data_IF_504290136370
#
_entry.id   IF_504290136370
#
_cell.length_a   1.000
_cell.length_b   1.000
_cell.length_c   1.000
_cell.angle_alpha   90.00
_cell.angle_beta   90.00
_cell.angle_gamma   90.00
#
_symmetry.space_group_name_H-M   'P 1'
#
loop_
_entity.id
_entity.type
_entity.pdbx_description
1 polymer ?
#
# COMPACT_ATOMS: atom_id res chain seq x y z
N UNK A 1 -22.98 -19.15 4.48
CA UNK A 1 -21.58 -18.75 4.48
C UNK A 1 -21.36 -18.03 5.97
N UNK A 2 -20.52 -18.59 7.07
CA UNK A 2 -20.04 -17.80 8.10
C UNK A 2 -18.86 -17.42 7.73
N UNK A 3 -18.62 -15.67 8.63
CA UNK A 3 -16.89 -15.51 8.10
C UNK A 3 -16.73 -14.45 9.67
N UNK A 4 -15.54 -14.83 9.77
CA UNK A 4 -15.00 -14.59 11.27
C UNK A 4 -13.88 -13.91 10.84
N UNK A 5 -13.79 -12.93 11.53
CA UNK A 5 -12.58 -11.48 11.29
C UNK A 5 -11.95 -10.93 12.48
N UNK A 6 -10.83 -11.23 12.80
CA UNK A 6 -10.00 -10.62 13.94
C UNK A 6 -9.27 -9.72 13.03
N UNK A 7 -9.06 -8.28 13.59
CA UNK A 7 -8.00 -7.18 13.37
C UNK A 7 -7.40 -6.35 14.37
N UNK A 8 -5.98 -6.59 14.63
CA UNK A 8 -5.40 -5.95 15.40
C UNK A 8 -4.38 -4.83 14.85
N UNK A 9 -4.69 -3.79 14.87
CA UNK A 9 -3.79 -2.19 14.67
C UNK A 9 -2.81 -2.23 15.69
N UNK A 10 -1.85 -2.07 15.91
CA UNK A 10 -0.91 -1.17 16.84
C UNK A 10 0.10 -0.51 16.19
N UNK A 11 0.04 0.78 16.70
CA UNK A 11 1.45 1.85 16.81
C UNK A 11 1.70 2.51 17.48
N UNK A 12 3.29 2.24 17.78
CA UNK A 12 4.15 2.62 18.59
C UNK A 12 5.12 3.81 18.14
N UNK A 13 5.04 5.07 18.57
CA UNK A 13 5.50 5.95 18.66
C UNK A 13 7.13 7.26 19.31
N UNK A 14 7.88 7.22 18.67
CA UNK A 14 8.69 8.35 20.10
C UNK A 14 8.84 9.83 19.18
N UNK A 15 9.23 10.79 19.86
CA UNK A 15 9.17 11.98 19.39
C UNK A 15 10.15 12.62 20.41
N UNK A 16 11.58 13.05 19.53
CA UNK A 16 12.99 13.57 20.09
C UNK A 16 13.07 15.25 19.86
N UNK A 17 13.04 15.97 20.66
CA UNK A 17 13.65 17.58 20.51
C UNK A 17 14.93 17.49 20.95
N UNK A 18 15.76 16.99 20.31
CA UNK A 18 16.97 17.39 21.02
C UNK A 18 17.72 18.75 20.83
N UNK A 19 17.00 19.36 19.76
CA UNK A 19 17.90 20.98 20.26
C UNK A 19 16.48 21.55 19.73
N UNK A 20 16.16 22.97 20.02
CA UNK A 20 15.30 24.02 19.34
C UNK A 20 14.84 23.60 17.97
N UNK A 21 13.36 23.51 17.81
CA UNK A 21 12.75 23.60 16.27
C UNK A 21 12.99 22.46 15.31
N UNK A 22 13.96 21.17 16.05
CA UNK A 22 14.61 19.80 15.55
C UNK A 22 13.87 18.94 15.89
N UNK A 23 12.72 18.11 15.41
CA UNK A 23 11.94 17.10 16.03
C UNK A 23 12.04 16.29 15.25
N UNK A 24 12.69 15.23 15.57
CA UNK A 24 12.56 13.66 15.04
C UNK A 24 11.53 12.74 15.64
N UNK A 25 10.61 12.29 15.01
CA UNK A 25 9.95 11.10 15.04
C UNK A 25 10.13 9.48 14.25
N UNK A 26 10.02 8.66 15.11
CA UNK A 26 9.70 7.73 14.59
C UNK A 26 8.71 6.99 15.21
N UNK A 27 7.94 5.90 13.99
CA UNK A 27 6.59 5.27 14.52
C UNK A 27 7.06 4.05 13.58
N UNK A 28 6.53 2.80 14.72
CA UNK A 28 6.23 1.64 14.25
C UNK A 28 5.05 1.17 14.36
N UNK A 29 4.46 0.64 13.29
CA UNK A 29 2.66 0.18 12.75
C UNK A 29 3.26 -1.66 12.94
N UNK A 30 1.94 -1.95 13.10
CA UNK A 30 1.43 -3.35 12.63
C UNK A 30 0.17 -3.48 12.76
N UNK A 31 -0.09 -3.70 11.29
CA UNK A 31 -1.21 -4.12 11.01
C UNK A 31 -2.01 -5.52 10.76
N UNK A 32 -2.67 -6.31 11.23
CA UNK A 32 -2.95 -8.04 11.13
C UNK A 32 -4.45 -8.07 11.07
N UNK A 33 -4.49 -9.05 10.32
CA UNK A 33 -5.79 -9.46 10.12
C UNK A 33 -5.70 -10.97 9.83
N UNK A 34 -6.80 -11.66 10.49
CA UNK A 34 -6.53 -13.34 10.62
C UNK A 34 -7.93 -13.41 9.88
N UNK A 35 -8.71 -13.82 8.86
CA UNK A 35 -10.03 -14.49 8.64
C UNK A 35 -10.07 -15.50 8.35
N UNK A 36 -11.23 -16.36 8.77
CA UNK A 36 -12.10 -17.32 8.57
C UNK A 36 -13.60 -17.57 7.53
N UNK A 37 -13.37 -18.12 6.91
CA UNK A 37 -14.81 -18.34 6.38
C UNK A 37 -15.05 -20.03 6.31
N UNK A 38 -16.51 -20.65 6.43
CA UNK A 38 -17.14 -21.76 6.66
C UNK A 38 -18.23 -21.43 5.19
N UNK A 39 -18.20 -22.07 4.10
CA UNK A 39 -18.96 -22.34 3.35
C UNK A 39 -19.72 -23.47 3.27
N UNK A 40 -20.81 -23.69 3.41
CA UNK A 40 -21.94 -25.02 3.01
C UNK A 40 -22.74 -24.82 2.15
N UNK A 41 -23.24 -25.51 1.20
CA UNK A 41 -23.86 -26.31 0.38
C UNK A 41 -25.05 -27.04 0.26
N UNK A 42 -26.11 -26.91 1.06
CA UNK A 42 -26.97 -28.35 1.79
C UNK A 42 -27.35 -28.97 0.12
N UNK A 43 -27.14 -30.90 0.87
CA UNK A 43 -27.47 -31.25 -0.73
C UNK A 43 -29.54 -31.39 -1.10
N UNK A 44 -30.25 -30.86 0.15
CA UNK A 44 -31.24 -30.72 -0.04
C UNK A 44 -31.93 -29.34 -0.93
N UNK A 45 -30.69 -28.40 -1.76
CA UNK A 45 -31.11 -27.47 -2.34
C UNK A 45 -31.40 -28.07 -3.78
N UNK A 46 -32.80 -28.13 -4.62
CA UNK A 46 -32.29 -28.21 -5.91
C UNK A 46 -31.57 -27.87 -6.30
N UNK A 47 -31.20 -26.90 -6.24
CA UNK A 47 -30.06 -26.31 -7.42
C UNK A 47 -28.63 -27.45 -7.15
N UNK A 48 -28.44 -27.93 -6.00
CA UNK A 48 -27.27 -28.41 -5.95
C UNK A 48 -27.53 -30.32 -6.24
N UNK A 49 -28.73 -30.16 -6.45
CA UNK A 49 -28.77 -32.29 -7.52
C UNK A 49 -29.04 -33.09 -6.43
N UNK A 50 -28.96 -33.00 -5.27
CA UNK A 50 -28.77 -33.90 -3.89
C UNK A 50 -27.12 -33.75 -3.46
N UNK A 51 -26.06 -33.45 -4.60
CA UNK A 51 -24.96 -33.12 -3.49
C UNK A 51 -24.56 -32.10 -2.77
N UNK A 52 -23.70 -32.16 -1.72
CA UNK A 52 -23.86 -30.69 -0.93
C UNK A 52 -22.44 -30.62 -1.10
N UNK A 53 -21.78 -29.61 -0.57
CA UNK A 53 -20.70 -29.65 -0.60
C UNK A 53 -20.71 -28.49 0.95
N UNK A 54 -18.85 -29.06 1.13
CA UNK A 54 -18.35 -28.04 2.70
C UNK A 54 -16.76 -27.63 2.40
N UNK A 55 -17.17 -26.24 2.29
CA UNK A 55 -15.50 -25.50 2.48
C UNK A 55 -14.94 -24.81 3.41
N UNK A 56 -13.77 -24.79 3.94
CA UNK A 56 -13.12 -23.99 4.77
C UNK A 56 -11.89 -23.18 4.05
N UNK A 57 -11.96 -21.98 4.72
CA UNK A 57 -11.22 -20.93 4.17
C UNK A 57 -10.28 -20.22 5.15
N UNK A 58 -8.70 -20.07 5.16
CA UNK A 58 -8.50 -19.26 6.65
C UNK A 58 -7.50 -18.49 5.50
N UNK A 59 -7.34 -16.52 6.14
CA UNK A 59 -6.13 -16.39 5.53
C UNK A 59 -5.70 -14.92 6.49
N UNK A 60 -4.39 -14.89 6.33
CA UNK A 60 -3.54 -14.22 7.71
C UNK A 60 -2.93 -13.18 6.74
N UNK A 61 -3.21 -11.51 7.18
CA UNK A 61 -2.69 -10.79 6.72
C UNK A 61 -1.75 -9.71 7.81
N UNK A 62 -0.27 -9.68 7.34
CA UNK A 62 0.42 -8.87 8.34
C UNK A 62 0.91 -7.51 7.17
N UNK A 63 0.76 -6.49 7.80
CA UNK A 63 1.75 -5.12 7.49
C UNK A 63 2.26 -4.66 8.51
N UNK A 64 3.81 -4.72 8.11
CA UNK A 64 4.52 -3.93 9.47
C UNK A 64 4.93 -2.68 8.35
N UNK A 65 5.06 -1.91 9.34
CA UNK A 65 5.44 -0.35 9.12
C UNK A 65 6.60 0.46 9.96
N UNK A 66 7.35 1.12 9.11
CA UNK A 66 8.07 1.30 9.90
C UNK A 66 8.59 3.43 9.01
N UNK A 67 8.76 4.56 10.09
CA UNK A 67 8.29 5.46 9.61
C UNK A 67 9.21 6.52 10.65
N UNK A 68 10.59 7.06 9.86
CA UNK A 68 11.57 8.09 10.97
C UNK A 68 11.95 8.75 9.87
N UNK A 69 10.96 10.32 10.79
CA UNK A 69 11.08 11.72 10.03
C UNK A 69 12.11 12.43 10.65
N UNK A 70 12.56 13.75 10.43
CA UNK A 70 12.94 14.48 11.35
C UNK A 70 12.91 16.17 10.20
N UNK A 71 11.80 16.90 10.99
CA UNK A 71 11.42 18.02 11.35
C UNK A 71 12.05 19.44 11.72
N UNK A 72 12.93 20.08 10.65
CA UNK A 72 13.47 21.73 11.22
C UNK A 72 12.88 22.79 10.43
N UNK A 73 12.50 23.51 12.11
CA UNK A 73 11.93 24.45 11.09
C UNK A 73 13.25 25.83 11.60
N UNK A 74 13.33 26.69 10.81
CA UNK A 74 14.44 27.53 10.46
C UNK A 74 13.54 28.85 10.36
N UNK A 75 13.29 29.64 11.50
CA UNK A 75 13.12 31.12 11.40
C UNK A 75 14.30 32.09 11.16
N UNK A 76 14.72 32.25 10.19
CA UNK A 76 15.97 33.32 9.82
C UNK A 76 15.56 34.88 10.95
N UNK A 77 14.53 35.47 10.24
CA UNK A 77 13.72 36.52 11.00
C UNK A 77 12.00 36.72 10.58
N UNK A 78 11.70 37.73 10.95
CA UNK A 78 10.14 38.02 11.11
C UNK A 78 9.47 37.94 10.05
N UNK A 79 10.30 37.48 8.63
CA UNK A 79 9.89 37.95 7.25
C UNK A 79 10.20 36.61 7.00
N UNK A 80 11.10 35.74 6.99
CA UNK A 80 11.18 34.82 6.35
C UNK A 80 11.04 33.60 7.69
N UNK A 81 10.82 32.27 6.93
CA UNK A 81 10.57 30.87 7.72
C UNK A 81 10.99 30.15 6.64
N UNK A 82 11.73 28.96 6.89
CA UNK A 82 12.11 27.55 6.15
C UNK A 82 11.77 26.66 6.86
N UNK A 83 11.10 25.46 6.54
CA UNK A 83 10.61 24.34 6.92
C UNK A 83 11.20 23.09 6.29
N UNK A 84 11.96 22.22 6.72
CA UNK A 84 12.52 20.95 6.32
C UNK A 84 12.32 19.87 6.79
N UNK A 85 11.69 19.23 6.04
CA UNK A 85 11.25 17.21 6.61
C UNK A 85 12.20 16.87 5.84
N UNK A 86 12.98 15.60 6.57
CA UNK A 86 13.35 14.34 5.86
C UNK A 86 12.91 13.24 6.21
N UNK A 87 12.78 12.32 5.59
CA UNK A 87 12.02 10.92 6.17
C UNK A 87 12.49 10.09 5.51
N UNK A 88 12.12 8.84 6.20
CA UNK A 88 12.57 7.31 5.70
C UNK A 88 11.30 6.98 5.94
N UNK A 89 11.17 5.43 4.99
CA UNK A 89 9.85 4.60 5.53
C UNK A 89 9.91 3.26 4.64
N UNK A 90 9.97 2.28 5.61
CA UNK A 90 9.95 0.62 5.34
C UNK A 90 8.83 0.43 5.62
N UNK A 91 8.14 -0.53 4.45
CA UNK A 91 7.28 -1.39 4.76
C UNK A 91 7.19 -2.64 4.48
N UNK A 92 6.64 -3.48 4.95
CA UNK A 92 6.51 -5.07 4.57
C UNK A 92 5.73 -5.61 4.51
N UNK A 93 5.13 -6.32 3.90
CA UNK A 93 3.38 -6.73 3.61
C UNK A 93 3.47 -8.53 3.40
N UNK A 94 2.73 -9.27 3.93
CA UNK A 94 2.83 -10.51 3.81
C UNK A 94 1.22 -11.25 4.03
N UNK A 95 0.46 -12.22 3.19
CA UNK A 95 -0.65 -12.45 3.01
C UNK A 95 -0.26 -14.11 2.92
N UNK A 96 -0.97 -14.62 3.62
CA UNK A 96 -1.01 -16.44 3.45
C UNK A 96 -1.96 -17.09 3.46
N UNK A 97 -2.37 -17.49 2.79
CA UNK A 97 -4.26 -18.58 3.02
C UNK A 97 -4.15 -19.79 2.47
N UNK A 98 -4.99 -20.40 2.99
CA UNK A 98 -5.50 -21.72 2.52
C UNK A 98 -6.86 -22.07 2.44
N UNK A 99 -7.06 -22.85 1.64
CA UNK A 99 -8.33 -23.38 0.96
C UNK A 99 -8.91 -24.99 1.02
N UNK A 100 -9.87 -25.31 1.91
CA UNK A 100 -10.15 -26.96 1.16
C UNK A 100 -12.28 -26.88 0.72
N UNK A 101 -11.68 -27.34 0.04
CA UNK A 101 -13.93 -27.65 0.11
C UNK A 101 -14.08 -29.21 -0.64
N UNK A 102 -14.78 -29.87 0.05
CA UNK A 102 -15.45 -31.18 -0.48
C UNK A 102 -16.74 -31.22 -1.05
N UNK A 103 -16.92 -31.80 -1.31
CA UNK A 103 -18.74 -32.51 -2.25
C UNK A 103 -18.61 -33.81 -1.92
N UNK A 104 -20.38 -33.63 -2.06
CA UNK A 104 -20.77 -35.27 -1.87
C UNK A 104 -21.55 -35.84 -0.26
N UNK A 105 -21.74 -34.59 0.28
CA UNK A 105 -21.87 -34.73 1.85
C UNK A 105 -23.26 -35.26 0.87
N UNK A 106 -23.71 -36.75 2.51
CA UNK A 106 -25.05 -37.36 2.01
C UNK A 106 -26.09 -36.71 2.73
N UNK A 107 -26.32 -35.86 3.52
CA UNK A 107 -27.63 -35.09 4.14
C UNK A 107 -27.41 -33.53 4.96
N UNK A 108 -27.99 -32.48 4.98
CA UNK A 108 -27.50 -31.55 5.65
C UNK A 108 -26.87 -31.09 7.04
N UNK A 109 -27.13 -32.39 7.36
CA UNK A 109 -26.68 -32.55 9.22
C UNK A 109 -25.10 -32.61 8.59
N UNK A 110 -24.18 -33.28 7.30
CA UNK A 110 -22.80 -33.22 7.54
C UNK A 110 -22.13 -32.33 6.87
N UNK A 111 -22.16 -31.33 8.21
CA UNK A 111 -21.51 -29.89 7.72
C UNK A 111 -19.48 -29.78 7.62
N UNK A 112 -19.40 -30.49 7.99
CA UNK A 112 -17.74 -31.20 8.11
C UNK A 112 -16.96 -31.31 6.53
N UNK A 113 -16.13 -30.69 6.63
CA UNK A 113 -15.30 -31.19 5.22
C UNK A 113 -14.90 -32.62 5.05
N UNK A 114 -14.24 -33.09 5.80
CA UNK A 114 -14.45 -34.44 6.08
C UNK A 114 -15.40 -34.68 6.03
N UNK A 115 -16.75 -34.99 5.73
CA UNK A 115 -17.92 -35.50 5.48
C UNK A 115 -18.06 -35.76 3.91
N UNK A 116 -17.65 -35.18 3.71
CA UNK A 116 -17.41 -35.50 1.64
C UNK A 116 -16.71 -36.43 1.12
N UNK A 117 -17.50 -37.24 -0.20
CA UNK A 117 -17.05 -38.16 -0.57
C UNK A 117 -15.69 -37.89 -1.86
N UNK A 118 -15.36 -36.62 -1.95
CA UNK A 118 -14.71 -36.15 -2.92
C UNK A 118 -14.00 -34.94 -2.21
N UNK A 119 -12.61 -34.70 -2.30
CA UNK A 119 -12.23 -33.13 -2.67
C UNK A 119 -12.80 -32.74 -3.96
N UNK A 120 -13.11 -31.16 -3.74
CA UNK A 120 -13.21 -31.00 -4.99
C UNK A 120 -11.98 -29.16 -5.27
N UNK A 121 -11.53 -28.90 -3.74
CA UNK A 121 -10.82 -27.59 -4.22
C UNK A 121 -9.88 -27.87 -3.32
N UNK A 122 -8.63 -27.76 -3.57
CA UNK A 122 -7.68 -27.31 -2.39
C UNK A 122 -6.96 -25.99 -2.96
N UNK A 123 -6.48 -25.33 -2.30
CA UNK A 123 -5.05 -24.28 -2.63
C UNK A 123 -4.67 -23.65 -1.38
N UNK A 124 -3.51 -23.03 -1.60
CA UNK A 124 -2.51 -22.11 -0.63
C UNK A 124 -1.96 -21.18 -1.45
N UNK A 125 -2.10 -20.08 -0.73
CA UNK A 125 -1.44 -18.99 -1.23
C UNK A 125 -0.72 -18.35 -0.58
N UNK A 126 0.14 -17.01 -1.15
CA UNK A 126 1.58 -16.74 -0.11
C UNK A 126 1.49 -15.21 -1.01
N UNK A 127 1.95 -14.37 -0.83
CA UNK A 127 2.15 -13.21 -1.44
C UNK A 127 2.63 -12.06 -0.68
N UNK A 128 3.71 -11.62 -0.68
CA UNK A 128 4.86 -10.46 -0.22
C UNK A 128 4.86 -9.45 -0.89
N UNK A 129 5.30 -8.19 -0.79
CA UNK A 129 5.99 -7.34 -1.16
C UNK A 129 6.61 -6.43 -0.13
N UNK A 130 7.72 -5.34 -0.29
CA UNK A 130 8.12 -4.84 0.25
C UNK A 130 8.73 -3.40 -0.42
N UNK A 131 8.49 -2.22 0.34
CA UNK A 131 8.69 -0.77 0.45
C UNK A 131 9.80 -0.31 1.12
N UNK A 132 10.90 0.34 0.31
CA UNK A 132 11.93 1.53 1.31
C UNK A 132 12.21 2.62 0.31
N UNK A 133 11.54 3.37 1.28
CA UNK A 133 11.40 4.91 0.50
C UNK A 133 12.51 6.30 1.31
N UNK A 134 12.89 7.10 0.65
CA UNK A 134 13.61 8.29 1.82
C UNK A 134 12.96 9.40 0.35
N UNK A 135 12.69 10.73 1.37
CA UNK A 135 11.66 11.41 1.07
C UNK A 135 12.57 12.86 1.83
N UNK A 136 12.42 13.89 1.26
CA UNK A 136 12.41 15.57 1.66
C UNK A 136 11.43 16.30 1.06
N UNK A 137 11.50 16.70 1.66
CA UNK A 137 10.31 18.30 1.42
C UNK A 137 11.06 19.18 2.20
N UNK A 138 11.26 20.81 1.68
CA UNK A 138 11.84 22.29 1.71
C UNK A 138 10.86 22.83 1.26
N UNK A 139 10.16 23.52 2.27
CA UNK A 139 9.03 24.72 2.62
C UNK A 139 9.31 26.45 2.59
N UNK A 140 9.72 27.27 1.82
CA UNK A 140 10.12 28.52 2.34
C UNK A 140 8.93 29.72 2.28
N UNK A 141 8.69 30.19 3.29
CA UNK A 141 7.64 31.27 2.90
C UNK A 141 8.55 32.46 3.02
N UNK A 142 7.59 33.70 2.89
CA UNK A 142 8.07 35.26 2.82
C UNK A 142 7.03 35.67 2.85
N UNK A 143 7.13 36.79 4.80
CA UNK A 143 5.71 37.33 4.62
C UNK A 143 4.45 37.17 4.72
N UNK A 144 3.98 35.84 4.53
CA UNK A 144 3.19 34.78 4.27
C UNK A 144 2.59 35.46 2.86
N UNK A 145 3.62 36.15 2.25
CA UNK A 145 2.93 36.47 0.55
C UNK A 145 3.59 35.91 -0.17
N UNK A 146 4.62 35.00 -0.23
CA UNK A 146 5.24 34.18 -1.43
C UNK A 146 5.64 32.76 -0.33
N UNK A 147 5.22 31.90 -1.05
CA UNK A 147 5.60 30.59 -0.34
C UNK A 147 6.31 29.51 -1.77
N UNK A 148 7.09 29.19 -1.19
CA UNK A 148 8.01 28.10 -2.46
C UNK A 148 8.25 26.78 -1.89
N UNK A 149 7.51 25.36 -2.44
CA UNK A 149 7.85 24.18 -1.30
C UNK A 149 8.97 23.72 -3.32
N UNK A 150 9.24 23.11 -2.74
CA UNK A 150 10.13 21.50 -3.41
C UNK A 150 10.01 20.36 -2.25
N UNK A 151 10.09 19.19 -2.98
CA UNK A 151 9.97 17.93 -2.41
C UNK A 151 10.49 16.88 -3.53
N UNK A 152 11.67 15.99 -2.94
CA UNK A 152 11.89 14.88 -3.50
C UNK A 152 11.83 13.75 -2.79
N UNK A 153 11.52 12.63 -3.69
CA UNK A 153 11.01 11.10 -3.11
C UNK A 153 12.16 9.94 -4.10
N UNK A 154 12.42 9.23 -3.47
CA UNK A 154 12.82 7.78 -3.79
C UNK A 154 12.11 6.80 -3.23
N UNK A 155 11.52 5.68 -4.25
CA UNK A 155 10.97 4.45 -3.40
C UNK A 155 11.40 3.33 -4.37
N UNK A 156 11.84 2.21 -3.68
CA UNK A 156 12.12 1.01 -4.48
C UNK A 156 11.21 0.06 -3.67
N UNK A 157 10.36 -0.79 -4.72
CA UNK A 157 9.45 -1.99 -4.72
C UNK A 157 10.02 -3.20 -5.09
N UNK A 158 9.74 -4.39 -4.54
CA UNK A 158 10.29 -5.70 -4.63
C UNK A 158 9.32 -6.39 -5.82
N UNK A 159 8.11 -5.34 -6.38
CA UNK A 159 8.01 -6.00 -7.40
C UNK A 159 8.28 -5.73 -8.55
N UNK A 160 9.09 -4.95 -8.51
CA UNK A 160 10.01 -4.92 -10.04
C UNK A 160 10.81 -5.39 -10.06
N UNK A 161 11.33 -5.69 -11.57
CA UNK A 161 12.53 -6.27 -11.79
C UNK A 161 14.11 -5.74 -10.65
N UNK A 162 15.34 -6.25 -10.57
CA UNK A 162 16.17 -6.23 -9.59
C UNK A 162 16.98 -4.77 -9.71
N UNK A 163 17.25 -4.22 -11.44
CA UNK A 163 17.91 -3.20 -11.50
C UNK A 163 16.62 -1.98 -11.94
N UNK A 164 15.58 -2.63 -11.37
CA UNK A 164 14.16 -1.19 -11.90
C UNK A 164 13.63 -0.94 -10.57
N UNK A 165 14.20 -1.08 -9.41
CA UNK A 165 13.33 -1.33 -7.93
C UNK A 165 13.40 0.00 -7.51
N UNK A 166 14.25 0.93 -8.07
CA UNK A 166 14.42 2.43 -7.52
C UNK A 166 13.55 3.21 -8.51
N UNK A 167 12.33 4.01 -7.94
CA UNK A 167 11.82 4.93 -8.76
C UNK A 167 12.15 6.24 -7.93
N UNK A 168 12.50 7.60 -8.69
CA UNK A 168 12.87 8.99 -7.99
C UNK A 168 11.46 10.21 -8.96
N UNK A 169 11.08 10.73 -7.48
CA UNK A 169 9.60 11.69 -7.65
C UNK A 169 10.14 13.07 -7.70
N UNK A 170 9.68 13.84 -7.85
CA UNK A 170 9.57 15.22 -7.20
C UNK A 170 9.03 16.58 -7.83
N UNK A 171 8.75 17.38 -6.67
CA UNK A 171 7.79 18.57 -7.16
C UNK A 171 8.25 19.52 -7.07
N UNK A 172 7.54 20.58 -7.45
CA UNK A 172 7.57 22.22 -7.11
C UNK A 172 6.44 22.72 -6.97
N UNK A 173 6.31 23.45 -6.12
CA UNK A 173 5.23 24.11 -5.89
C UNK A 173 5.28 26.04 -5.46
N UNK A 174 4.99 26.92 -6.07
CA UNK A 174 5.02 28.04 -5.63
C UNK A 174 3.15 28.95 -5.31
N UNK A 175 3.36 29.75 -4.44
CA UNK A 175 1.71 30.45 -4.18
C UNK A 175 2.29 31.64 -3.73
N UNK A 176 1.63 32.72 -4.61
CA UNK A 176 1.33 34.11 -3.87
C UNK A 176 0.14 34.38 -3.54
N UNK A 177 0.24 34.48 -2.57
CA UNK A 177 -1.02 34.92 -1.72
C UNK A 177 -1.26 36.67 -1.75
N UNK A 178 -2.23 37.32 -2.87
CA UNK A 178 -2.05 38.26 -3.75
C UNK A 178 -2.66 39.46 -2.17
N UNK A 179 -4.03 38.47 -1.42
CA UNK A 179 -4.51 39.08 -0.94
C UNK A 179 -4.15 39.97 0.43
N UNK A 180 -2.84 39.64 0.71
CA UNK A 180 -1.61 40.28 1.61
C UNK A 180 -0.97 41.31 1.54
N UNK A 181 -0.87 41.18 -0.21
CA UNK A 181 -0.07 42.66 -0.51
C UNK A 181 -0.51 43.80 -0.27
N UNK A 182 -0.18 45.06 -0.08
CA UNK A 182 -0.43 46.47 0.13
C UNK A 182 -1.46 46.71 -0.60
N UNK A 183 -1.56 46.46 -1.77
CA UNK A 183 -2.68 46.91 -2.65
C UNK A 183 -4.05 46.35 -2.42
N UNK A 184 -4.25 45.59 -1.74
CA UNK A 184 -5.04 44.88 -1.27
C UNK A 184 -5.66 44.42 -0.11
N UNK A 185 -4.81 44.67 0.66
CA UNK A 185 -5.18 44.35 1.98
C UNK A 185 -6.03 44.64 3.03
N UNK A 186 -6.50 46.37 2.76
CA UNK A 186 -7.36 47.16 3.24
C UNK A 186 -8.92 46.84 2.17
N UNK A 187 -9.13 45.54 1.24
CA UNK A 187 -10.13 45.34 0.35
C UNK A 187 -11.08 44.76 1.11
N UNK A 188 -11.79 45.22 2.13
CA UNK A 188 -13.42 44.66 2.95
C UNK A 188 -14.12 43.19 2.27
N UNK A 189 -14.23 43.65 0.90
CA UNK A 189 -15.34 42.93 0.38
C UNK A 189 -14.10 41.42 -0.42
N UNK A 190 -13.06 41.24 -0.13
CA UNK A 190 -12.14 40.71 -0.75
C UNK A 190 -11.47 39.65 0.46
N UNK A 191 -11.80 38.41 0.66
CA UNK A 191 -11.51 37.72 1.89
C UNK A 191 -9.98 36.94 1.83
N UNK A 192 -10.05 36.23 0.28
CA UNK A 192 -8.72 35.95 0.27
C UNK A 192 -8.82 35.97 -1.43
N UNK A 193 -7.71 36.00 -1.92
CA UNK A 193 -6.94 36.04 -3.18
C UNK A 193 -5.45 35.50 -3.55
N UNK A 194 -5.19 34.57 -4.24
CA UNK A 194 -4.08 33.55 -4.15
C UNK A 194 -4.19 33.06 -5.41
N UNK A 195 -2.93 32.82 -5.88
CA UNK A 195 -2.47 31.88 -7.04
C UNK A 195 -1.46 31.23 -6.81
N UNK A 196 -1.72 29.25 -7.02
CA UNK A 196 -0.75 28.63 -6.91
C UNK A 196 -0.83 27.92 -8.65
N UNK A 197 0.78 27.64 -8.33
CA UNK A 197 1.49 26.75 -9.60
C UNK A 197 1.67 25.51 -8.88
N UNK A 198 1.82 24.51 -9.65
CA UNK A 198 2.77 23.12 -9.33
C UNK A 198 3.00 22.50 -10.60
N UNK A 199 3.88 21.66 -10.58
CA UNK A 199 4.75 20.49 -11.30
C UNK A 199 5.37 19.71 -10.76
N UNK A 200 5.37 18.34 -10.74
CA UNK A 200 5.96 17.02 -10.80
C UNK A 200 5.40 15.48 -11.01
N UNK A 201 6.40 14.52 -10.84
CA UNK A 201 6.24 13.69 -11.39
C UNK A 201 5.79 12.53 -9.89
N UNK A 202 4.83 11.93 -10.37
CA UNK A 202 4.26 10.86 -9.45
C UNK A 202 4.71 9.54 -9.48
N UNK A 203 5.06 8.10 -9.03
CA UNK A 203 5.30 7.04 -9.05
C UNK A 203 3.60 6.39 -9.37
N UNK A 204 3.76 5.17 -10.23
CA UNK A 204 2.47 3.69 -9.52
C UNK A 204 3.26 2.89 -9.55
N UNK A 205 2.89 1.52 -8.38
CA UNK A 205 3.78 0.77 -8.39
C UNK A 205 2.54 -0.36 -8.41
N UNK A 206 1.81 -0.21 -8.52
CA UNK A 206 0.01 -1.33 -8.44
C UNK A 206 0.23 -2.59 -9.76
N UNK A 207 1.30 -3.38 -9.46
CA UNK A 207 1.21 -4.23 -10.51
C UNK A 207 1.42 -6.00 -9.37
N UNK A 208 1.01 -6.46 -9.56
CA UNK A 208 0.97 -8.35 -9.06
C UNK A 208 2.61 -8.50 -9.05
N UNK A 209 2.64 -9.14 -7.56
CA UNK A 209 3.87 -8.71 -6.90
C UNK A 209 5.20 -9.71 -7.19
N UNK A 210 4.77 -10.23 -8.37
CA UNK A 210 5.63 -11.55 -8.67
C UNK A 210 5.49 -11.56 -10.34
N UNK A 211 5.35 -10.37 -10.84
CA UNK A 211 5.24 -10.01 -12.23
C UNK A 211 6.69 -9.82 -13.48
N UNK A 212 7.43 -9.85 -12.48
CA UNK A 212 9.07 -9.77 -12.97
C UNK A 212 9.73 -10.48 -13.16
N UNK A 213 9.26 -11.97 -12.24
CA UNK A 213 9.92 -13.04 -11.82
C UNK A 213 9.16 -14.30 -13.11
N UNK A 214 9.70 -15.17 -13.79
CA UNK A 214 9.60 -16.73 -14.61
C UNK A 214 8.83 -17.52 -13.47
N UNK A 215 7.85 -17.50 -13.55
CA UNK A 215 7.04 -18.63 -12.52
C UNK A 215 6.96 -19.56 -13.34
N UNK A 216 6.75 -20.93 -12.62
CA UNK A 216 6.40 -22.59 -12.97
C UNK A 216 5.34 -22.70 -11.97
N UNK A 217 4.43 -23.79 -12.46
CA UNK A 217 3.43 -24.22 -11.52
C UNK A 217 3.57 -25.71 -11.89
N UNK A 218 2.90 -26.63 -10.71
CA UNK A 218 2.27 -27.26 -10.50
C UNK A 218 1.11 -28.11 -11.32
N UNK A 219 1.25 -29.11 -12.11
CA UNK A 219 0.02 -29.28 -12.64
C UNK A 219 -0.57 -30.73 -13.46
N UNK A 220 -1.02 -30.63 -15.01
CA UNK A 220 -1.62 -31.87 -14.95
C UNK A 220 0.08 -33.23 -14.82
N UNK A 221 -1.06 -34.07 -14.39
CA UNK A 221 -0.12 -35.39 -14.34
C UNK A 221 0.45 -35.75 -15.66
N UNK A 222 1.24 -36.43 -15.68
CA UNK A 222 1.48 -37.35 -17.15
C UNK A 222 1.52 -38.71 -16.50
N UNK A 223 1.50 -39.33 -17.01
CA UNK A 223 1.08 -40.86 -16.53
C UNK A 223 1.37 -41.14 -14.71
N UNK A 224 0.81 -40.35 -14.06
CA UNK A 224 0.56 -40.85 -12.40
C UNK A 224 1.69 -40.08 -12.26
N UNK A 225 2.77 -39.31 -12.65
CA UNK A 225 3.83 -38.49 -12.37
C UNK A 225 3.70 -36.81 -12.51
N UNK A 226 3.67 -36.24 -11.08
CA UNK A 226 3.89 -34.69 -11.26
C UNK A 226 4.54 -34.04 -12.58
N UNK A 227 4.24 -33.03 -13.31
CA UNK A 227 4.55 -32.32 -14.35
C UNK A 227 4.52 -30.90 -13.52
N UNK A 228 5.53 -30.09 -14.11
CA UNK A 228 6.12 -28.48 -13.94
C UNK A 228 5.47 -28.12 -15.51
N UNK A 229 4.83 -26.87 -15.10
CA UNK A 229 4.67 -26.18 -16.81
C UNK A 229 4.84 -24.61 -16.69
N UNK A 230 5.57 -23.73 -17.60
CA UNK A 230 5.35 -22.49 -17.24
C UNK A 230 4.62 -21.99 -17.15
N UNK A 231 4.07 -21.03 -15.90
CA UNK A 231 2.96 -20.04 -15.79
C UNK A 231 2.81 -18.75 -16.15
N UNK A 232 4.01 -17.90 -16.41
CA UNK A 232 4.32 -17.01 -16.76
C UNK A 232 6.21 -16.56 -17.11
N UNK A 233 6.26 -15.91 -18.78
CA UNK A 233 7.50 -15.50 -18.76
C UNK A 233 7.66 -14.46 -17.39
N UNK A 234 9.32 -14.11 -17.15
CA UNK A 234 9.98 -12.89 -16.88
C UNK A 234 9.80 -12.13 -17.03
N UNK A 235 9.67 -10.71 -16.67
CA UNK A 235 10.26 -9.16 -17.05
C UNK A 235 11.17 -8.72 -16.25
N UNK A 236 12.72 -8.89 -16.34
CA UNK A 236 13.12 -8.37 -15.21
C UNK A 236 13.45 -6.54 -15.57
N UNK A 237 12.61 -6.16 -16.63
CA UNK A 237 12.80 -4.58 -16.96
C UNK A 237 11.82 -4.00 -16.49
N UNK A 238 10.97 -4.82 -15.69
CA UNK A 238 9.19 -4.15 -15.42
C UNK A 238 10.01 -3.26 -13.72
N UNK A 239 9.13 -2.20 -14.46
CA UNK A 239 9.74 -0.79 -13.64
C UNK A 239 8.60 -0.13 -13.10
N UNK A 240 8.85 1.16 -12.82
CA UNK A 240 8.01 2.21 -12.25
C UNK A 240 7.61 3.07 -13.56
N UNK A 241 5.95 3.16 -13.53
CA UNK A 241 5.32 3.67 -14.44
C UNK A 241 5.32 5.68 -13.80
N UNK A 242 5.24 6.43 -14.71
CA UNK A 242 5.65 8.08 -14.29
C UNK A 242 4.51 8.78 -14.67
N UNK A 243 3.77 9.44 -14.09
CA UNK A 243 3.01 10.27 -14.63
C UNK A 243 3.27 11.80 -13.98
N UNK A 244 3.46 12.82 -15.21
CA UNK A 244 3.74 14.08 -14.91
C UNK A 244 2.36 15.10 -14.94
N UNK A 245 2.38 15.72 -13.51
CA UNK A 245 1.60 16.71 -13.46
C UNK A 245 1.35 18.42 -13.36
N UNK A 246 0.94 19.12 -13.60
CA UNK A 246 0.76 20.84 -13.61
C UNK A 246 -0.13 21.07 -13.60
N UNK A 247 -0.57 22.01 -12.22
CA UNK A 247 -1.51 22.52 -11.96
C UNK A 247 -1.56 23.76 -11.63
N UNK A 248 -2.66 24.64 -12.16
CA UNK A 248 -2.71 26.09 -11.67
C UNK A 248 -3.95 26.41 -10.96
N UNK A 249 -3.99 27.02 -10.02
CA UNK A 249 -5.14 27.47 -9.20
C UNK A 249 -5.06 28.80 -8.61
#
# INVERSE_FOLDING_TARGET
CIRDRYKVLSTVFANITPIKNLTIRTQFGADYSHSTAFMQSYPSYVINNGMGSAGRNSSDVLTLSETTTANYRWELNESHSLNFLLGQEAVNFESTGFQVVSRGQANDKLTNVTSGTRASAWGDSNSSYSYLSFFFRGEYNYKDLYYAEMAARTDASSRFGKDHRWGVFWSLGFMWNIKNESFLKDVEWLTSAQIALSTGTSGNSEIPNYDHLALVAGGPNYNDEAGIYPKQPGNEDLGWEQTWANNVG
#
